data_IF_879766674945
#
_entry.id   IF_879766674945
#
_cell.length_a   1.000
_cell.length_b   1.000
_cell.length_c   1.000
_cell.angle_alpha   90.00
_cell.angle_beta   90.00
_cell.angle_gamma   90.00
#
_symmetry.space_group_name_H-M   'P 1'
#
loop_
_entity.id
_entity.type
_entity.pdbx_description
1 polymer ?
#
# COMPACT_ATOMS: atom_id res chain seq x y z
N UNK A 1 -15.17 -30.15 -14.10
CA UNK A 1 -15.06 -28.59 -14.43
C UNK A 1 -14.36 -28.01 -13.23
N UNK A 2 -13.36 -27.89 -13.63
CA UNK A 2 -12.04 -26.95 -12.59
C UNK A 2 -12.65 -25.66 -12.72
N UNK A 3 -13.32 -24.97 -11.97
CA UNK A 3 -13.91 -23.59 -11.86
C UNK A 3 -11.98 -22.84 -11.80
N UNK A 4 -11.47 -22.04 -12.49
CA UNK A 4 -10.22 -21.46 -12.18
C UNK A 4 -10.90 -19.98 -11.87
N UNK A 5 -11.00 -19.68 -10.36
CA UNK A 5 -11.68 -19.13 -9.20
C UNK A 5 -10.21 -17.56 -10.07
N UNK A 6 -10.65 -16.97 -10.50
CA UNK A 6 -10.25 -15.56 -10.62
C UNK A 6 -9.53 -15.22 -9.53
N UNK A 7 -7.93 -15.00 -9.28
CA UNK A 7 -7.79 -14.25 -8.19
C UNK A 7 -7.93 -12.77 -7.81
N UNK A 8 -8.66 -12.60 -6.74
CA UNK A 8 -9.09 -11.09 -6.57
C UNK A 8 -7.76 -10.04 -6.90
N UNK A 9 -8.14 -8.73 -7.37
CA UNK A 9 -7.67 -7.30 -7.82
C UNK A 9 -7.38 -7.19 -6.22
N UNK A 10 -6.30 -6.50 -5.95
CA UNK A 10 -5.39 -5.91 -5.30
C UNK A 10 -5.29 -4.54 -5.67
N UNK A 11 -5.23 -3.65 -4.58
CA UNK A 11 -4.90 -2.23 -4.83
C UNK A 11 -3.93 -1.88 -3.94
N UNK A 12 -2.30 -1.64 -4.28
CA UNK A 12 -1.79 -1.00 -3.34
C UNK A 12 -1.47 0.78 -3.72
N UNK A 13 -1.76 1.33 -2.14
CA UNK A 13 -1.66 2.63 -2.99
C UNK A 13 -0.50 3.00 -1.88
N UNK A 14 0.45 4.25 -2.65
CA UNK A 14 1.07 4.59 -2.21
C UNK A 14 1.13 6.60 -2.33
N UNK A 15 0.97 7.28 -1.11
CA UNK A 15 1.20 8.77 -1.19
C UNK A 15 2.09 9.30 -1.21
N UNK A 16 2.68 10.04 -1.82
CA UNK A 16 3.95 10.62 -2.56
C UNK A 16 3.63 12.28 -2.47
N UNK A 17 4.97 12.88 -2.13
CA UNK A 17 5.22 14.28 -2.06
C UNK A 17 6.58 14.88 -2.27
N UNK A 18 6.55 15.65 -2.95
CA UNK A 18 7.66 16.69 -3.05
C UNK A 18 9.78 15.54 -3.26
N UNK A 19 9.20 14.60 -3.51
CA UNK A 19 9.84 13.36 -3.21
C UNK A 19 11.97 13.58 -3.64
N UNK A 20 11.78 14.33 -4.12
CA UNK A 20 13.43 14.40 -4.64
C UNK A 20 14.07 15.70 -4.07
N UNK A 21 12.98 16.49 -3.57
CA UNK A 21 13.15 17.34 -2.28
C UNK A 21 13.35 17.02 -1.51
N UNK A 22 13.00 15.51 -0.96
CA UNK A 22 13.30 15.40 0.37
C UNK A 22 14.04 14.43 0.06
N UNK A 23 14.70 13.83 -1.06
CA UNK A 23 15.74 13.17 -1.19
C UNK A 23 15.79 11.30 -0.89
N UNK A 24 14.37 11.36 -1.31
CA UNK A 24 13.79 10.32 -1.00
C UNK A 24 13.60 9.30 -2.40
N UNK A 25 14.13 9.44 -3.50
CA UNK A 25 13.92 9.08 -5.01
C UNK A 25 14.41 7.90 -5.10
N UNK A 26 15.66 7.03 -4.43
CA UNK A 26 16.01 5.74 -4.18
C UNK A 26 14.62 4.99 -3.26
N UNK A 27 14.47 5.96 -2.62
CA UNK A 27 13.78 4.53 -1.45
C UNK A 27 12.05 4.34 -1.98
N UNK A 28 11.47 5.54 -3.06
CA UNK A 28 10.23 5.35 -3.87
C UNK A 28 10.59 4.12 -5.13
N UNK A 29 12.03 3.92 -5.47
CA UNK A 29 11.75 3.11 -6.54
C UNK A 29 12.00 1.91 -6.07
N UNK A 30 12.44 1.90 -4.92
CA UNK A 30 12.71 0.18 -4.18
C UNK A 30 11.28 0.15 -3.81
N UNK A 31 10.70 0.92 -3.27
CA UNK A 31 9.00 0.92 -3.16
C UNK A 31 8.35 0.31 -4.52
N UNK A 32 8.19 0.79 -5.39
CA UNK A 32 7.47 0.42 -6.70
C UNK A 32 8.07 -1.19 -6.83
N UNK A 33 9.46 -0.95 -7.30
CA UNK A 33 9.73 -2.45 -8.05
C UNK A 33 9.26 -3.74 -6.69
N UNK A 34 9.13 -2.88 -5.13
CA UNK A 34 9.08 -4.47 -4.47
C UNK A 34 7.36 -4.88 -4.90
N UNK A 35 6.40 -3.94 -4.89
CA UNK A 35 4.97 -4.00 -5.31
C UNK A 35 4.94 -4.77 -6.72
N UNK A 36 5.76 -4.41 -8.06
CA UNK A 36 5.69 -5.26 -9.07
C UNK A 36 6.38 -6.43 -9.01
N UNK A 37 7.33 -6.23 -8.11
CA UNK A 37 8.59 -8.22 -8.25
C UNK A 37 7.29 -9.11 -6.97
N UNK A 38 6.12 -8.47 -6.85
CA UNK A 38 4.87 -10.09 -6.25
C UNK A 38 5.03 -10.78 -7.40
N UNK A 39 4.58 -12.09 -6.52
CA UNK A 39 4.27 -13.36 -7.26
C UNK A 39 2.92 -13.19 -7.64
N UNK A 40 1.85 -11.96 -7.06
CA UNK A 40 0.73 -12.12 -7.52
C UNK A 40 -0.02 -11.08 -8.70
N UNK A 41 -0.47 -11.91 -9.65
CA UNK A 41 -0.71 -11.41 -10.89
C UNK A 41 -1.53 -10.21 -11.26
N UNK A 42 -2.45 -10.18 -9.96
CA UNK A 42 -3.71 -8.97 -9.78
C UNK A 42 -3.68 -8.04 -8.87
N UNK A 43 -2.42 -7.47 -9.25
CA UNK A 43 -2.17 -5.80 -8.74
C UNK A 43 -2.39 -4.58 -9.33
N UNK A 44 -2.95 -3.75 -8.77
CA UNK A 44 -3.24 -2.18 -9.06
C UNK A 44 -2.24 -1.52 -8.03
N UNK A 45 -1.48 -0.83 -9.09
CA UNK A 45 -0.56 -0.37 -7.64
C UNK A 45 -1.21 1.82 -8.41
N UNK A 46 -1.70 2.22 -7.68
CA UNK A 46 -2.22 3.64 -7.33
C UNK A 46 -0.50 4.26 -6.67
N UNK A 47 -0.32 5.80 -7.44
CA UNK A 47 0.26 6.33 -6.97
C UNK A 47 0.02 7.85 -6.80
N UNK A 48 -0.63 8.01 -5.43
CA UNK A 48 -1.48 9.19 -5.06
C UNK A 48 -0.16 10.81 -4.89
N UNK A 49 0.18 11.35 -5.85
CA UNK A 49 0.84 12.71 -5.73
C UNK A 49 0.36 14.08 -4.99
N UNK A 50 0.86 14.67 -3.90
CA UNK A 50 0.55 15.75 -3.66
C UNK A 50 0.19 16.95 -4.22
N UNK A 51 0.25 17.15 -5.93
CA UNK A 51 1.05 18.02 -6.43
C UNK A 51 2.22 18.91 -6.25
N UNK A 52 3.33 17.41 -6.05
CA UNK A 52 4.93 17.71 -6.49
C UNK A 52 4.95 18.62 -7.60
N UNK A 53 6.02 19.50 -6.92
CA UNK A 53 6.71 21.14 -8.12
C UNK A 53 8.51 20.88 -8.04
N UNK A 54 8.42 19.56 -7.77
CA UNK A 54 10.15 19.08 -7.59
C UNK A 54 10.84 18.65 -8.34
N UNK A 55 10.36 18.20 -9.60
CA UNK A 55 10.55 16.58 -10.42
C UNK A 55 10.40 14.93 -10.30
N UNK A 56 9.29 15.23 -8.57
CA UNK A 56 9.00 13.80 -8.13
C UNK A 56 7.82 12.94 -9.34
N UNK A 57 7.06 13.74 -10.49
CA UNK A 57 6.56 13.08 -11.46
C UNK A 57 7.23 12.77 -12.81
N UNK A 58 8.25 13.31 -12.64
CA UNK A 58 9.44 13.61 -14.04
C UNK A 58 9.96 12.06 -13.88
N UNK A 59 10.33 11.79 -12.12
CA UNK A 59 11.13 10.67 -11.82
C UNK A 59 9.75 9.18 -11.89
N UNK A 60 8.76 9.83 -12.00
CA UNK A 60 7.86 8.26 -11.56
C UNK A 60 6.87 8.21 -13.05
N UNK A 61 6.92 8.73 -14.06
CA UNK A 61 6.29 8.59 -15.60
C UNK A 61 7.15 7.26 -15.96
N UNK A 62 8.58 7.17 -16.22
CA UNK A 62 9.10 5.82 -17.06
C UNK A 62 8.33 4.40 -16.23
N UNK A 63 8.22 4.42 -14.73
CA UNK A 63 6.93 3.96 -14.21
C UNK A 63 5.76 3.28 -14.57
N UNK A 64 5.14 4.58 -14.76
CA UNK A 64 3.37 4.82 -15.11
C UNK A 64 3.68 4.32 -16.72
N UNK A 65 4.48 4.92 -17.90
CA UNK A 65 4.63 4.21 -19.21
C UNK A 65 4.61 2.82 -19.21
N UNK A 66 5.21 2.14 -18.27
CA UNK A 66 5.70 0.74 -18.03
C UNK A 66 4.24 0.29 -17.66
N UNK A 67 3.53 0.90 -17.28
CA UNK A 67 2.10 0.30 -17.01
C UNK A 67 2.09 -0.83 -15.76
N UNK A 68 3.18 0.13 -14.61
CA UNK A 68 3.69 -0.90 -13.42
C UNK A 68 2.13 -0.23 -12.08
N UNK A 69 2.50 1.01 -12.61
CA UNK A 69 1.64 2.30 -11.82
C UNK A 69 0.89 2.85 -12.09
N UNK A 70 -0.56 3.87 -11.74
CA UNK A 70 -1.02 4.93 -12.35
C UNK A 70 -1.06 5.98 -11.34
N UNK A 71 -0.50 7.29 -11.94
CA UNK A 71 -0.31 8.53 -11.02
C UNK A 71 -1.73 9.08 -11.09
N UNK A 72 -2.01 9.50 -10.23
CA UNK A 72 -3.13 11.04 -9.80
C UNK A 72 -2.16 12.01 -9.11
N UNK A 73 -2.16 13.03 -9.42
CA UNK A 73 -1.52 14.34 -9.23
C UNK A 73 -2.82 15.28 -8.62
N UNK A 74 -3.12 15.65 -7.48
CA UNK A 74 -3.96 16.65 -7.25
C UNK A 74 -3.42 17.21 -5.70
N UNK A 75 -3.46 18.47 -5.30
CA UNK A 75 -3.04 18.93 -4.05
C UNK A 75 -3.71 18.11 -3.12
N UNK A 76 -2.87 17.67 -2.06
CA UNK A 76 -3.59 17.23 -0.99
C UNK A 76 -3.47 18.10 0.61
N UNK A 77 -4.29 17.65 2.03
CA UNK A 77 -4.26 18.05 3.43
C UNK A 77 -3.34 17.17 4.05
N UNK A 78 -2.93 16.60 3.56
CA UNK A 78 -1.93 15.69 4.19
C UNK A 78 -2.35 14.21 3.65
N UNK A 79 -1.36 13.31 4.04
CA UNK A 79 -1.07 11.76 3.52
C UNK A 79 -2.27 10.89 4.04
N UNK A 80 -3.55 11.54 5.07
CA UNK A 80 -4.56 10.41 5.09
C UNK A 80 -5.45 11.16 4.26
N UNK A 81 -5.52 12.33 3.60
CA UNK A 81 -6.25 13.02 2.44
C UNK A 81 -5.49 12.04 0.94
N UNK A 82 -4.52 11.81 0.98
CA UNK A 82 -3.83 11.50 -0.21
C UNK A 82 -4.40 9.29 -0.07
N UNK A 83 -4.31 9.36 1.18
CA UNK A 83 -5.00 7.75 1.16
C UNK A 83 -6.38 7.74 0.92
N UNK A 84 -6.92 8.62 1.39
CA UNK A 84 -8.53 8.57 0.88
C UNK A 84 -8.19 8.85 -0.86
N UNK A 85 -8.34 9.87 -1.10
CA UNK A 85 -8.07 10.01 -2.96
C UNK A 85 -7.32 8.49 -2.92
N UNK A 86 -6.97 7.81 -2.90
CA UNK A 86 -6.41 6.63 -3.39
C UNK A 86 -7.64 5.42 -2.90
N UNK A 87 -8.51 5.56 -1.88
CA UNK A 87 -9.32 4.92 -1.48
C UNK A 87 -10.80 4.49 -2.35
N UNK A 88 -10.58 6.22 -2.65
CA UNK A 88 -11.40 6.44 -3.69
C UNK A 88 -11.81 6.17 -5.05
N UNK A 89 -10.52 5.98 -5.73
CA UNK A 89 -10.22 5.12 -7.15
C UNK A 89 -9.66 3.72 -7.05
N UNK A 90 -9.26 3.27 -6.13
CA UNK A 90 -9.14 1.63 -6.06
C UNK A 90 -10.21 0.83 -6.81
N UNK A 91 -9.87 -0.26 -7.17
CA UNK A 91 -10.67 -1.36 -8.10
C UNK A 91 -10.67 -2.37 -7.56
N UNK A 92 -9.29 -2.82 -6.55
CA UNK A 92 -9.39 -4.05 -5.90
C UNK A 92 -10.06 -4.34 -4.62
N UNK A 93 -10.36 -5.82 -4.54
CA UNK A 93 -11.26 -6.36 -3.76
C UNK A 93 -11.23 -6.11 -2.46
N UNK A 94 -9.33 -6.25 -2.55
CA UNK A 94 -8.69 -5.99 -1.21
C UNK A 94 -8.28 -4.57 -1.12
N UNK A 95 -7.08 -3.90 -0.11
CA UNK A 95 -6.66 -2.61 -0.95
C UNK A 95 -5.48 -2.81 0.61
N UNK A 96 -4.13 -2.32 -0.09
CA UNK A 96 -2.80 -1.62 0.94
C UNK A 96 -2.39 -0.51 1.05
N UNK A 97 -2.20 -0.04 1.97
CA UNK A 97 -1.64 1.57 1.85
C UNK A 97 0.36 1.25 2.68
N UNK A 98 1.07 1.61 1.22
CA UNK A 98 2.00 1.68 1.59
C UNK A 98 3.40 2.90 1.44
N UNK A 99 3.80 3.22 2.41
CA UNK A 99 4.42 4.69 2.10
C UNK A 99 5.26 4.61 1.09
N UNK A 100 5.92 5.56 0.69
CA UNK A 100 7.42 6.02 -0.23
C UNK A 100 8.61 5.93 0.20
N UNK A 101 8.60 5.04 1.35
CA UNK A 101 9.97 4.80 1.78
C UNK A 101 9.82 3.23 2.32
N UNK A 102 8.89 2.86 2.39
CA UNK A 102 8.34 1.26 2.81
C UNK A 102 8.59 0.50 1.29
N UNK A 103 8.80 -0.81 1.97
CA UNK A 103 8.69 -1.86 0.34
C UNK A 103 8.57 -2.96 0.86
N UNK A 104 8.12 -3.96 0.13
CA UNK A 104 7.87 -5.67 0.59
C UNK A 104 9.36 -6.31 0.63
N UNK A 105 9.36 -7.03 1.47
CA UNK A 105 10.66 -7.88 1.76
C UNK A 105 10.79 -9.13 1.41
N UNK A 106 9.43 -9.68 0.90
CA UNK A 106 9.19 -10.94 0.22
C UNK A 106 7.99 -10.70 -0.87
N UNK A 107 9.06 -11.32 -2.06
CA UNK A 107 7.88 -11.41 -3.30
C UNK A 107 6.64 -11.93 -3.01
N UNK A 108 6.33 -12.94 -1.98
CA UNK A 108 5.14 -14.06 -1.96
C UNK A 108 3.97 -12.74 -0.37
N UNK A 109 4.56 -11.79 -0.45
CA UNK A 109 3.59 -11.05 0.53
C UNK A 109 2.13 -10.60 0.34
N UNK A 110 1.85 -10.03 -0.56
CA UNK A 110 0.55 -9.74 -1.66
C UNK A 110 -0.38 -11.50 -1.62
N UNK A 111 0.15 -12.41 -2.05
CA UNK A 111 -0.23 -13.80 -2.49
C UNK A 111 -0.18 -14.59 -0.49
N UNK A 112 0.25 -14.34 0.23
CA UNK A 112 0.03 -14.78 1.10
C UNK A 112 -1.17 -14.17 2.17
N UNK A 113 -1.24 -13.05 1.58
CA UNK A 113 -2.18 -11.79 2.68
C UNK A 113 -3.72 -12.26 1.81
N UNK A 114 -3.79 -12.29 1.00
CA UNK A 114 -5.05 -12.85 -0.35
C UNK A 114 -5.17 -13.92 0.47
N UNK A 115 -4.87 -15.31 0.50
CA UNK A 115 -4.83 -16.47 0.41
C UNK A 115 -5.38 -16.24 2.21
N UNK A 116 -5.17 -15.95 3.37
CA UNK A 116 -5.16 -15.87 4.21
C UNK A 116 -6.66 -15.24 4.37
N UNK A 117 -6.52 -14.37 3.98
CA UNK A 117 -7.91 -13.27 3.85
C UNK A 117 -9.18 -14.49 2.91
N UNK A 118 -8.96 -14.85 1.90
CA UNK A 118 -9.85 -15.63 1.61
C UNK A 118 -10.36 -17.32 1.78
N UNK A 119 -9.09 -17.93 2.86
CA UNK A 119 -9.32 -18.80 3.37
C UNK A 119 -10.46 -18.50 5.02
N UNK A 120 -9.94 -18.09 5.60
CA UNK A 120 -10.34 -17.40 6.52
C UNK A 120 -11.81 -16.85 6.73
N UNK A 121 -12.11 -16.19 5.25
CA UNK A 121 -13.10 -15.39 4.97
C UNK A 121 -12.91 -14.16 6.14
N UNK A 122 -11.42 -13.68 6.93
CA UNK A 122 -11.25 -12.08 7.17
C UNK A 122 -11.38 -11.16 6.60
N UNK A 123 -11.70 -9.87 7.11
CA UNK A 123 -12.47 -8.59 6.64
C UNK A 123 -10.76 -8.14 6.94
N UNK A 124 -9.85 -7.99 7.76
CA UNK A 124 -8.31 -7.69 7.34
C UNK A 124 -7.26 -8.93 7.86
N UNK A 125 -6.00 -8.52 6.77
CA UNK A 125 -4.83 -9.73 7.64
C UNK A 125 -3.96 -8.58 7.57
N UNK A 126 -2.91 -8.78 8.47
CA UNK A 126 -1.46 -8.26 8.84
C UNK A 126 -0.45 -8.88 8.72
N UNK A 127 0.75 -8.40 8.78
CA UNK A 127 1.66 -9.71 8.92
C UNK A 127 3.05 -8.76 9.65
N UNK A 128 4.17 -9.65 10.30
CA UNK A 128 4.97 -9.22 10.67
C UNK A 128 6.27 -7.95 10.20
N UNK A 129 6.55 -7.88 10.27
CA UNK A 129 7.59 -6.06 9.61
C UNK A 129 9.24 -6.04 10.51
N UNK A 130 9.79 -5.46 9.32
CA UNK A 130 11.36 -5.10 9.81
C UNK A 130 11.75 -3.47 9.47
N UNK A 131 12.11 -3.40 10.50
CA UNK A 131 12.43 -2.06 10.66
C UNK A 131 14.09 -2.00 10.35
N UNK A 132 14.81 -1.18 9.77
CA UNK A 132 16.13 -1.19 8.91
C UNK A 132 17.59 -0.79 10.29
N UNK A 133 16.45 -0.45 11.53
CA UNK A 133 17.66 -0.36 12.45
C UNK A 133 17.48 -1.43 13.76
N UNK A 134 17.02 -2.37 13.28
CA UNK A 134 16.52 -3.47 14.21
C UNK A 134 16.73 -4.85 13.60
N UNK A 135 17.49 -5.87 14.10
CA UNK A 135 18.57 -6.91 13.84
C UNK A 135 17.27 -8.12 13.26
N UNK A 136 16.16 -7.76 14.59
CA UNK A 136 15.04 -9.01 14.28
C UNK A 136 13.77 -8.42 13.51
N UNK A 137 13.22 -9.51 13.54
CA UNK A 137 11.60 -9.23 12.66
C UNK A 137 10.32 -8.83 14.09
N UNK A 138 9.92 -7.63 14.16
CA UNK A 138 8.85 -7.43 14.58
C UNK A 138 7.76 -8.04 14.56
N UNK A 139 7.39 -8.57 15.78
CA UNK A 139 5.85 -9.11 15.60
C UNK A 139 4.74 -8.81 16.18
N UNK A 140 3.94 -9.07 14.72
CA UNK A 140 2.31 -8.51 15.28
C UNK A 140 1.66 -9.13 16.31
N UNK A 141 1.29 -8.20 17.53
CA UNK A 141 0.95 -9.07 18.73
C UNK A 141 -0.61 -7.98 18.81
N UNK A 142 -1.77 -8.66 18.50
CA UNK A 142 -3.31 -8.29 19.04
C UNK A 142 -3.44 -8.24 20.07
N UNK A 143 -2.80 -8.36 21.22
CA UNK A 143 -2.77 -8.51 22.74
C UNK A 143 -2.53 -6.86 22.97
N UNK A 144 -1.63 -6.48 22.46
CA UNK A 144 -1.43 -5.21 22.32
C UNK A 144 -1.73 -4.10 22.08
N UNK A 145 -2.86 -4.29 20.99
CA UNK A 145 -3.68 -3.26 20.47
C UNK A 145 -4.46 -2.36 21.83
N UNK A 146 -4.55 -2.36 22.75
CA UNK A 146 -5.54 -1.97 24.01
C UNK A 146 -3.96 -0.74 24.63
N UNK A 147 -2.74 -0.88 24.07
CA UNK A 147 -1.74 -0.21 24.67
C UNK A 147 -0.86 0.80 23.47
N UNK A 148 -0.90 -0.40 22.38
CA UNK A 148 -0.30 0.34 21.69
C UNK A 148 -0.28 -0.08 20.17
N UNK A 149 0.24 0.42 18.84
CA UNK A 149 0.16 -0.40 17.57
C UNK A 149 0.79 -2.05 17.38
N UNK A 150 0.13 -2.60 17.17
CA UNK A 150 0.18 -4.29 17.40
C UNK A 150 0.98 -4.48 16.08
N UNK A 151 0.82 -3.44 14.73
CA UNK A 151 1.28 -4.11 13.56
C UNK A 151 1.93 -2.96 12.94
N UNK A 152 2.26 -3.36 12.02
CA UNK A 152 2.79 -1.84 10.77
C UNK A 152 1.62 -1.85 9.90
N UNK A 153 1.22 -0.67 9.86
CA UNK A 153 0.06 -0.54 8.95
C UNK A 153 0.12 -0.60 7.31
N UNK A 154 1.89 -1.09 6.68
CA UNK A 154 1.86 -1.04 5.59
C UNK A 154 1.55 -2.66 5.48
N UNK A 155 1.91 -3.46 6.56
CA UNK A 155 1.46 -4.58 6.47
C UNK A 155 -0.13 -5.32 6.34
N UNK A 156 -0.84 -4.05 6.41
CA UNK A 156 -2.32 -4.51 6.90
C UNK A 156 -2.81 -4.50 5.41
N UNK A 157 -3.36 -5.53 5.08
CA UNK A 157 -4.42 -5.64 3.91
C UNK A 157 -6.22 -5.77 4.35
N UNK A 158 -7.14 -5.18 3.91
CA UNK A 158 -8.07 -5.62 3.76
C UNK A 158 -9.29 -5.45 3.25
N UNK A 159 -10.28 -5.71 3.03
CA UNK A 159 -11.27 -5.29 2.43
C UNK A 159 -11.97 -3.64 2.02
N UNK A 160 -11.62 -3.64 0.73
CA UNK A 160 -11.96 -2.42 0.36
C UNK A 160 -13.27 -1.94 0.21
N UNK A 161 -14.18 -2.92 0.62
CA UNK A 161 -15.99 -2.21 0.71
C UNK A 161 -16.07 -2.19 2.50
N UNK A 162 -14.96 -2.85 3.44
CA UNK A 162 -14.90 -2.43 4.70
C UNK A 162 -14.09 -0.82 5.23
N UNK A 163 -12.99 -0.72 3.94
CA UNK A 163 -13.02 0.72 4.56
C UNK A 163 -13.48 2.20 4.61
N UNK A 164 -14.31 1.54 2.78
CA UNK A 164 -15.65 2.66 2.28
C UNK A 164 -16.47 2.96 3.73
N UNK A 165 -17.26 1.68 4.29
CA UNK A 165 -18.36 1.55 4.84
C UNK A 165 -17.93 2.18 6.05
N UNK A 166 -16.55 2.10 6.88
CA UNK A 166 -16.01 3.17 7.54
C UNK A 166 -15.41 4.46 7.47
N UNK A 167 -16.01 4.75 6.43
CA UNK A 167 -15.36 6.48 5.77
C UNK A 167 -14.06 6.48 5.60
N UNK A 168 -12.92 5.74 5.28
CA UNK A 168 -11.84 5.91 5.23
C UNK A 168 -10.93 6.56 6.34
N UNK A 169 -10.02 7.08 5.88
CA UNK A 169 -9.11 7.79 7.04
C UNK A 169 -9.85 8.81 7.57
N UNK A 170 -10.03 9.15 9.32
CA UNK A 170 -9.80 10.50 9.56
C UNK A 170 -8.63 11.37 9.65
N UNK A 171 -9.14 12.57 8.87
CA UNK A 171 -8.01 13.63 7.64
C UNK A 171 -7.97 14.59 8.99
N UNK A 172 -8.42 14.41 10.21
CA UNK A 172 -8.28 15.44 11.68
C UNK A 172 -7.19 14.96 12.68
N UNK A 173 -6.37 13.60 12.22
CA UNK A 173 -5.03 13.44 12.87
C UNK A 173 -4.01 13.53 11.48
N UNK A 174 -2.73 14.07 11.89
CA UNK A 174 -1.77 14.50 11.32
C UNK A 174 -1.33 13.35 10.47
#
# INVERSE_FOLDING_TARGET
MHHTQTKPLVTVVTAVQNLVRAGRSAAVIECLESVHQQDYPQIEHLVIDGASDDGTLELLRPYETKGWIKIYSEADNGLYDAFNKGLARASGKYINFMNSDDHFIEDRAVSLSVKRLEESRADISYSDWRQDNMPDLCQARLPKLFFSMPFCHQTVFCKTSLLRKMGGFDERYP
#
